data_IF_339760586441
#
_entry.id   IF_339760586441
#
_cell.length_a   1.000
_cell.length_b   1.000
_cell.length_c   1.000
_cell.angle_alpha   90.00
_cell.angle_beta   90.00
_cell.angle_gamma   90.00
#
_symmetry.space_group_name_H-M   'P 1'
#
loop_
_entity.id
_entity.type
_entity.pdbx_description
1 polymer ?
#
# COMPACT_ATOMS: atom_id res chain seq x y z
N UNK A 1 -83.81 16.15 -22.01
CA UNK A 1 -83.12 16.51 -23.20
C UNK A 1 -81.48 16.71 -22.74
N UNK A 2 -81.29 17.97 -22.58
CA UNK A 2 -79.56 18.33 -22.28
C UNK A 2 -78.63 17.60 -21.52
N UNK A 3 -79.16 16.37 -20.30
CA UNK A 3 -78.61 15.55 -19.38
C UNK A 3 -78.34 14.41 -20.87
N UNK A 4 -79.70 14.18 -21.21
CA UNK A 4 -79.31 12.67 -22.32
C UNK A 4 -78.09 13.27 -23.40
N UNK A 5 -78.20 14.36 -24.02
CA UNK A 5 -77.69 14.63 -25.14
C UNK A 5 -76.07 14.68 -24.39
N UNK A 6 -75.56 15.51 -23.26
CA UNK A 6 -74.20 15.51 -22.63
C UNK A 6 -73.84 14.76 -21.77
N UNK A 7 -74.89 13.26 -21.77
CA UNK A 7 -74.48 12.52 -20.55
C UNK A 7 -73.56 12.97 -19.15
N UNK A 8 -74.87 13.85 -18.95
CA UNK A 8 -74.47 14.75 -17.22
C UNK A 8 -75.45 13.85 -16.32
N UNK A 9 -74.51 13.78 -15.37
CA UNK A 9 -75.41 13.14 -13.83
C UNK A 9 -76.60 14.25 -13.80
N UNK A 10 -77.68 14.06 -12.91
CA UNK A 10 -78.98 14.77 -12.74
C UNK A 10 -78.82 15.00 -11.44
N UNK A 11 -77.31 14.59 -10.37
CA UNK A 11 -77.01 15.62 -9.13
C UNK A 11 -76.04 16.12 -9.05
N UNK A 12 -74.98 16.52 -10.13
CA UNK A 12 -74.43 16.78 -10.51
C UNK A 12 -74.95 18.56 -11.35
N UNK A 13 -75.58 18.52 -12.40
CA UNK A 13 -76.41 19.89 -12.92
C UNK A 13 -77.65 20.07 -11.83
N UNK A 14 -78.28 19.26 -10.93
CA UNK A 14 -78.57 19.64 -9.56
C UNK A 14 -77.98 20.66 -8.28
N UNK A 15 -76.88 20.42 -8.67
CA UNK A 15 -75.61 20.90 -7.45
C UNK A 15 -75.01 22.62 -8.13
N UNK A 16 -74.83 22.50 -9.61
CA UNK A 16 -74.13 23.24 -10.29
C UNK A 16 -75.19 24.47 -10.28
N UNK A 17 -76.25 24.00 -10.39
CA UNK A 17 -78.12 25.25 -10.61
C UNK A 17 -77.64 25.88 -9.33
N UNK A 18 -77.96 24.79 -8.50
CA UNK A 18 -78.10 25.71 -6.94
C UNK A 18 -76.78 26.34 -6.48
N UNK A 19 -75.53 26.05 -6.66
CA UNK A 19 -74.27 27.22 -6.69
C UNK A 19 -74.21 28.50 -7.14
N UNK A 20 -74.91 28.36 -8.66
CA UNK A 20 -75.04 29.78 -8.82
C UNK A 20 -76.71 30.60 -8.58
N UNK A 21 -78.13 29.57 -8.22
CA UNK A 21 -78.57 30.11 -7.63
C UNK A 21 -79.92 30.33 -8.98
N UNK A 22 -79.65 29.32 -9.93
CA UNK A 22 -80.33 29.03 -10.96
C UNK A 22 -81.44 27.99 -10.49
N UNK A 23 -82.52 28.32 -11.43
CA UNK A 23 -83.56 26.77 -11.17
C UNK A 23 -83.62 26.04 -12.76
N UNK A 24 -83.81 25.29 -12.55
CA UNK A 24 -84.11 24.55 -14.29
C UNK A 24 -85.11 25.36 -15.51
N UNK A 25 -86.19 26.34 -14.80
CA UNK A 25 -86.29 27.01 -16.08
C UNK A 25 -85.26 27.96 -16.73
N UNK A 26 -84.43 28.37 -15.87
CA UNK A 26 -83.21 29.81 -15.89
C UNK A 26 -82.48 29.39 -17.42
N UNK A 27 -82.34 27.84 -17.73
CA UNK A 27 -81.39 27.04 -18.76
C UNK A 27 -82.13 28.02 -19.46
N UNK A 28 -83.49 28.54 -20.20
CA UNK A 28 -83.64 28.63 -21.06
C UNK A 28 -83.05 30.15 -21.87
N UNK A 29 -82.25 30.74 -20.34
CA UNK A 29 -81.80 31.74 -21.61
C UNK A 29 -80.33 31.11 -21.50
N UNK A 30 -79.80 31.75 -22.87
CA UNK A 30 -78.44 31.13 -23.67
C UNK A 30 -77.66 31.62 -22.44
N UNK A 31 -77.09 32.71 -22.18
CA UNK A 31 -75.97 33.09 -21.21
C UNK A 31 -76.13 32.51 -19.94
N UNK A 32 -77.27 31.72 -19.60
CA UNK A 32 -77.24 30.66 -17.98
C UNK A 32 -76.81 29.60 -18.35
N UNK A 33 -77.34 29.30 -19.95
CA UNK A 33 -76.81 27.73 -20.22
C UNK A 33 -75.39 27.83 -20.76
N UNK A 34 -74.57 28.73 -21.45
CA UNK A 34 -73.36 28.97 -21.45
C UNK A 34 -72.55 28.78 -19.75
N UNK A 35 -72.58 29.33 -19.27
CA UNK A 35 -72.30 29.23 -17.40
C UNK A 35 -72.38 27.80 -17.18
N UNK A 36 -73.55 27.52 -17.13
CA UNK A 36 -73.85 25.91 -16.55
C UNK A 36 -73.50 24.57 -17.45
N UNK A 37 -73.24 24.93 -18.53
CA UNK A 37 -72.31 24.44 -19.71
C UNK A 37 -70.48 24.30 -19.27
N UNK A 38 -70.47 25.67 -18.96
CA UNK A 38 -68.74 25.97 -18.42
C UNK A 38 -68.48 24.87 -17.39
N UNK A 39 -69.33 25.30 -16.39
CA UNK A 39 -69.43 24.53 -15.22
C UNK A 39 -69.16 22.90 -15.96
N UNK A 40 -70.43 22.53 -16.09
CA UNK A 40 -70.19 20.76 -15.74
C UNK A 40 -69.12 20.88 -16.67
N UNK A 41 -68.76 21.31 -17.52
CA UNK A 41 -67.33 20.59 -18.42
C UNK A 41 -66.63 20.81 -17.66
N UNK A 42 -66.53 21.53 -16.73
CA UNK A 42 -65.05 22.27 -15.24
C UNK A 42 -65.19 20.40 -14.77
N UNK A 43 -66.71 20.16 -14.25
CA UNK A 43 -66.77 18.73 -13.53
C UNK A 43 -66.36 17.72 -14.24
N UNK A 44 -67.02 17.42 -15.12
CA UNK A 44 -66.28 16.47 -15.66
C UNK A 44 -64.90 16.16 -16.17
N UNK A 45 -63.86 17.29 -16.29
CA UNK A 45 -62.41 17.21 -16.51
C UNK A 45 -62.01 17.02 -15.46
N UNK A 46 -63.09 17.72 -14.00
CA UNK A 46 -62.43 17.66 -12.54
C UNK A 46 -62.29 15.66 -11.99
N UNK A 47 -63.46 15.07 -12.68
CA UNK A 47 -63.58 14.12 -12.60
C UNK A 47 -64.59 13.55 -11.21
N UNK A 48 -64.55 14.05 -10.30
CA UNK A 48 -65.70 14.30 -8.79
C UNK A 48 -66.81 14.81 -9.11
N UNK A 49 -67.73 14.30 -8.21
CA UNK A 49 -69.00 15.17 -8.15
C UNK A 49 -69.34 16.35 -7.96
N UNK A 50 -69.87 17.06 -8.01
CA UNK A 50 -70.31 18.48 -7.86
C UNK A 50 -70.47 18.88 -7.03
N UNK A 51 -71.34 18.17 -6.04
CA UNK A 51 -71.50 18.54 -4.52
C UNK A 51 -69.88 18.40 -3.79
N UNK A 52 -68.73 17.38 -4.17
CA UNK A 52 -67.60 17.32 -3.33
C UNK A 52 -66.77 18.43 -4.12
N UNK A 53 -66.55 18.76 -5.80
CA UNK A 53 -66.11 19.80 -5.75
C UNK A 53 -66.61 20.84 -5.42
N UNK A 54 -67.41 21.35 -4.75
CA UNK A 54 -68.05 22.75 -4.39
C UNK A 54 -67.33 23.02 -2.85
N UNK A 55 -67.26 22.06 -1.83
CA UNK A 55 -66.55 21.87 -0.58
C UNK A 55 -64.71 21.95 -0.98
N UNK A 56 -64.24 22.15 -2.45
CA UNK A 56 -63.32 22.66 -2.50
C UNK A 56 -63.04 23.90 -3.07
N UNK A 57 -63.92 24.66 -3.04
CA UNK A 57 -64.19 26.09 -3.71
C UNK A 57 -64.06 27.05 -2.42
N UNK A 58 -62.74 27.57 -2.01
CA UNK A 58 -62.41 28.10 -0.84
C UNK A 58 -61.17 29.52 -1.13
N UNK A 59 -61.45 30.05 -1.00
CA UNK A 59 -60.15 31.71 -0.92
C UNK A 59 -59.21 31.25 -0.11
N UNK A 60 -58.84 30.32 0.85
CA UNK A 60 -58.14 30.15 1.93
C UNK A 60 -58.07 28.93 2.12
N UNK A 61 -57.91 27.94 1.98
CA UNK A 61 -57.94 26.44 1.89
C UNK A 61 -56.83 25.89 3.35
N UNK A 62 -57.32 25.38 3.99
CA UNK A 62 -56.50 25.08 5.53
C UNK A 62 -55.88 23.73 4.97
N UNK A 63 -54.74 23.42 5.76
CA UNK A 63 -54.23 22.18 5.67
C UNK A 63 -55.19 21.10 5.18
N UNK A 64 -56.25 20.74 6.25
CA UNK A 64 -56.79 19.85 6.59
C UNK A 64 -57.72 19.77 5.36
N UNK A 65 -58.25 20.91 4.79
CA UNK A 65 -58.52 20.76 3.59
C UNK A 65 -58.19 20.12 1.96
N UNK A 66 -57.12 19.99 2.02
CA UNK A 66 -55.96 20.04 1.10
C UNK A 66 -55.57 18.27 1.51
N UNK A 67 -54.86 17.95 2.76
CA UNK A 67 -55.20 16.56 3.32
C UNK A 67 -56.20 15.75 2.48
N UNK A 68 -57.07 15.94 2.52
CA UNK A 68 -58.77 15.66 2.52
C UNK A 68 -58.61 15.26 0.99
N UNK A 69 -58.39 16.46 -0.05
CA UNK A 69 -58.40 16.38 -1.00
C UNK A 69 -57.24 15.17 -2.23
N UNK A 70 -56.20 15.36 -1.37
CA UNK A 70 -54.85 14.62 -1.51
C UNK A 70 -55.97 13.02 -1.90
N UNK A 71 -56.38 12.47 -0.21
CA UNK A 71 -56.69 11.15 -0.09
C UNK A 71 -57.79 10.96 -0.77
N UNK A 72 -58.67 12.01 -1.08
CA UNK A 72 -59.69 11.36 -2.36
C UNK A 72 -59.29 11.45 -3.30
N UNK A 73 -57.88 12.13 -4.09
CA UNK A 73 -57.71 11.53 -5.31
C UNK A 73 -56.66 10.57 -4.93
N UNK A 74 -56.25 10.21 -3.92
CA UNK A 74 -55.27 8.67 -3.89
C UNK A 74 -56.41 7.22 -3.69
N UNK A 75 -57.64 7.67 -3.43
CA UNK A 75 -58.86 6.31 -3.68
C UNK A 75 -58.73 6.51 -4.76
N UNK A 76 -58.90 6.74 -5.40
CA UNK A 76 -59.20 6.75 -7.13
C UNK A 76 -57.90 5.78 -8.03
N UNK A 77 -56.91 6.00 -7.65
CA UNK A 77 -55.56 5.98 -8.72
C UNK A 77 -55.24 4.96 -7.84
N UNK A 78 -54.55 4.22 -8.88
CA UNK A 78 -53.59 2.76 -8.36
C UNK A 78 -52.32 2.91 -7.49
N UNK A 79 -51.75 2.46 -6.58
CA UNK A 79 -50.96 3.14 -6.08
C UNK A 79 -49.42 3.44 -7.30
N UNK A 80 -49.45 2.74 -7.90
CA UNK A 80 -48.35 2.88 -9.28
C UNK A 80 -48.42 4.50 -9.63
N UNK A 81 -49.72 4.47 -10.35
CA UNK A 81 -50.06 5.79 -11.25
C UNK A 81 -49.90 7.37 -9.76
N UNK A 82 -50.19 6.50 -8.83
CA UNK A 82 -49.66 7.79 -7.65
C UNK A 82 -48.72 8.17 -7.40
N UNK A 83 -47.71 7.07 -7.23
CA UNK A 83 -46.36 7.53 -7.10
C UNK A 83 -45.76 7.92 -8.47
N UNK A 84 -45.71 7.55 -9.67
CA UNK A 84 -45.31 8.20 -10.60
C UNK A 84 -46.16 9.72 -10.63
N UNK A 85 -47.36 10.20 -11.00
CA UNK A 85 -47.97 11.19 -11.01
C UNK A 85 -47.66 12.14 -10.07
N UNK A 86 -47.53 11.90 -8.80
CA UNK A 86 -47.35 12.60 -7.35
C UNK A 86 -46.16 13.50 -7.55
N UNK A 87 -44.86 12.28 -8.17
CA UNK A 87 -43.54 13.11 -8.40
C UNK A 87 -43.23 14.39 -8.86
N UNK A 88 -44.07 14.25 -10.09
CA UNK A 88 -43.97 15.45 -11.40
C UNK A 88 -44.68 16.98 -10.14
N UNK A 89 -46.05 16.72 -9.44
CA UNK A 89 -45.97 17.63 -8.33
C UNK A 89 -45.17 17.68 -7.56
N UNK A 90 -44.92 16.69 -6.97
CA UNK A 90 -44.38 16.89 -5.12
C UNK A 90 -42.75 17.50 -5.61
N UNK A 91 -41.88 17.35 -6.55
CA UNK A 91 -40.59 17.83 -6.75
C UNK A 91 -40.49 19.01 -6.86
N UNK A 92 -41.28 19.90 -7.66
CA UNK A 92 -41.27 21.48 -7.79
C UNK A 92 -41.51 21.98 -6.57
N UNK A 93 -42.17 21.63 -6.06
CA UNK A 93 -43.21 22.19 -4.24
C UNK A 93 -41.83 22.03 -3.15
N UNK A 94 -41.19 20.69 -3.44
CA UNK A 94 -40.02 20.54 -2.30
C UNK A 94 -38.99 21.13 -2.64
N UNK A 95 -39.01 21.85 -3.86
CA UNK A 95 -37.62 22.91 -4.43
C UNK A 95 -38.43 24.36 -3.97
N UNK A 96 -39.57 24.72 -4.24
CA UNK A 96 -40.01 25.53 -3.58
C UNK A 96 -39.77 25.83 -2.05
N UNK A 97 -40.37 24.97 -1.55
CA UNK A 97 -39.87 24.49 -0.03
C UNK A 97 -38.31 24.68 0.37
N UNK A 98 -37.66 23.85 -0.11
CA UNK A 98 -36.33 24.41 0.10
C UNK A 98 -35.78 25.36 -0.07
N UNK A 99 -36.16 26.20 -0.86
CA UNK A 99 -35.84 27.79 -1.08
C UNK A 99 -36.46 28.49 0.30
N UNK A 100 -37.37 28.51 0.57
CA UNK A 100 -38.25 28.82 1.15
C UNK A 100 -37.25 28.71 2.36
N UNK A 101 -36.89 27.87 2.50
CA UNK A 101 -36.26 27.58 3.83
C UNK A 101 -35.25 27.83 3.86
N UNK A 102 -33.89 28.06 2.68
CA UNK A 102 -32.80 28.40 2.77
C UNK A 102 -32.96 29.78 3.08
N UNK A 103 -33.82 30.27 2.42
CA UNK A 103 -34.26 31.90 2.75
C UNK A 103 -34.60 32.14 3.85
N UNK A 104 -35.24 31.40 4.85
CA UNK A 104 -36.03 31.33 6.03
C UNK A 104 -34.59 31.86 6.82
N UNK A 105 -34.00 30.40 6.71
CA UNK A 105 -32.28 30.21 7.72
C UNK A 105 -31.71 30.95 7.41
N UNK A 106 -31.18 31.65 6.07
CA UNK A 106 -29.97 33.06 6.13
C UNK A 106 -31.03 34.70 6.27
N UNK A 107 -32.57 34.39 6.55
CA UNK A 107 -32.84 35.80 7.41
C UNK A 107 -32.75 35.86 8.37
N UNK A 108 -33.36 34.82 9.24
CA UNK A 108 -34.10 34.60 10.63
C UNK A 108 -33.53 33.52 11.71
N UNK A 109 -32.61 32.62 10.91
CA UNK A 109 -32.21 31.80 11.98
C UNK A 109 -30.62 31.16 11.54
N UNK A 110 -29.77 32.32 11.24
CA UNK A 110 -28.54 31.82 10.99
C UNK A 110 -27.54 31.59 12.12
N UNK A 111 -27.41 30.00 11.43
CA UNK A 111 -26.41 29.51 12.64
C UNK A 111 -24.87 30.44 13.19
N UNK A 112 -24.58 31.42 12.51
CA UNK A 112 -23.17 32.12 12.59
C UNK A 112 -23.80 33.33 11.40
N UNK A 113 -22.79 34.18 12.49
CA UNK A 113 -23.12 36.04 11.42
C UNK A 113 -22.04 36.22 10.59
N UNK A 114 -21.17 34.60 10.04
CA UNK A 114 -20.54 34.64 8.78
C UNK A 114 -21.06 33.36 7.77
N UNK A 115 -22.67 33.37 7.89
CA UNK A 115 -23.30 32.64 7.14
C UNK A 115 -24.48 33.60 6.57
N UNK A 116 -23.99 33.93 4.53
CA UNK A 116 -24.47 34.80 4.31
C UNK A 116 -25.54 34.43 2.77
N UNK A 117 -24.84 33.08 2.57
CA UNK A 117 -25.15 32.41 1.47
C UNK A 117 -25.84 31.45 1.36
N UNK A 118 -26.03 30.86 0.52
CA UNK A 118 -26.30 29.30 0.41
C UNK A 118 -25.04 28.18 0.67
N UNK A 119 -24.12 29.13 -0.45
CA UNK A 119 -22.43 28.13 0.20
C UNK A 119 -22.21 28.13 1.49
N UNK A 120 -22.28 28.90 1.99
CA UNK A 120 -21.91 29.22 3.57
C UNK A 120 -22.79 27.84 4.13
N UNK A 121 -24.22 28.20 3.97
CA UNK A 121 -24.90 26.97 4.70
C UNK A 121 -24.43 25.71 4.05
N UNK A 122 -24.11 25.16 3.14
CA UNK A 122 -23.62 23.98 2.80
C UNK A 122 -21.86 23.91 3.40
N UNK A 123 -20.86 25.22 3.16
CA UNK A 123 -20.13 24.55 4.30
C UNK A 123 -20.29 24.56 5.79
N UNK A 124 -21.16 24.83 6.30
CA UNK A 124 -21.92 25.13 7.63
C UNK A 124 -22.30 23.45 7.68
N UNK A 125 -23.71 23.13 7.38
CA UNK A 125 -23.76 21.71 7.45
C UNK A 125 -23.62 20.44 6.98
N UNK A 126 -22.63 20.84 5.71
CA UNK A 126 -21.81 19.90 5.41
C UNK A 126 -22.74 18.61 4.02
N UNK A 127 -23.96 19.34 3.85
CA UNK A 127 -24.69 18.37 3.08
C UNK A 127 -25.34 19.81 1.86
N UNK A 128 -25.04 19.78 0.88
CA UNK A 128 -25.84 20.60 -0.50
C UNK A 128 -27.27 20.89 -0.32
N UNK A 129 -27.54 22.59 0.40
CA UNK A 129 -28.76 22.53 0.49
C UNK A 129 -29.55 23.21 -1.00
N UNK A 130 -28.75 23.09 -1.80
CA UNK A 130 -29.45 23.59 -3.51
C UNK A 130 -29.64 22.67 -4.01
N UNK A 131 -29.10 20.84 -3.82
CA UNK A 131 -29.68 19.86 -4.53
C UNK A 131 -30.91 19.98 -4.72
N UNK A 132 -31.22 19.54 -6.01
CA UNK A 132 -32.88 19.41 -6.78
C UNK A 132 -33.50 18.10 -5.98
N UNK A 133 -34.87 18.29 -5.52
CA UNK A 133 -35.24 16.44 -5.26
C UNK A 133 -35.57 15.58 -6.42
N UNK A 134 -34.99 15.27 -7.35
CA UNK A 134 -34.72 14.45 -8.10
C UNK A 134 -33.28 13.71 -7.83
N UNK A 135 -32.55 13.92 -7.09
CA UNK A 135 -31.20 13.52 -6.66
C UNK A 135 -31.71 12.27 -5.47
N UNK A 136 -31.70 11.16 -5.70
CA UNK A 136 -31.83 10.54 -4.85
C UNK A 136 -30.58 9.64 -4.18
N UNK A 137 -30.99 9.43 -3.07
CA UNK A 137 -29.72 9.17 -2.35
C UNK A 137 -30.14 8.06 -0.90
N UNK A 138 -29.23 7.30 0.07
CA UNK A 138 -29.92 6.76 1.09
C UNK A 138 -29.00 7.67 2.45
N UNK A 139 -29.87 7.56 3.31
CA UNK A 139 -28.99 8.35 4.68
C UNK A 139 -28.05 7.98 4.82
N UNK A 140 -27.37 6.83 5.21
CA UNK A 140 -26.18 6.17 5.22
C UNK A 140 -24.97 7.24 4.24
N UNK A 141 -25.44 7.39 2.64
CA UNK A 141 -24.72 7.78 1.74
C UNK A 141 -24.32 9.04 1.55
N UNK A 142 -25.25 9.65 2.39
CA UNK A 142 -25.64 11.04 3.02
C UNK A 142 -24.71 11.65 3.83
N UNK A 143 -25.07 10.55 5.14
CA UNK A 143 -23.69 10.52 6.30
C UNK A 143 -22.37 10.34 5.85
N UNK A 144 -22.05 9.14 5.21
CA UNK A 144 -20.71 8.93 4.48
C UNK A 144 -20.22 10.44 3.63
N UNK A 145 -20.91 10.94 3.09
CA UNK A 145 -20.37 12.25 2.20
C UNK A 145 -20.40 13.08 2.91
N UNK A 146 -20.73 13.35 3.81
CA UNK A 146 -20.51 14.70 4.97
C UNK A 146 -19.72 14.53 6.03
N UNK A 147 -18.98 13.10 5.98
CA UNK A 147 -18.12 12.53 6.46
C UNK A 147 -16.78 12.63 6.36
N UNK A 148 -17.04 12.16 4.72
CA UNK A 148 -15.69 12.16 4.10
C UNK A 148 -15.60 14.35 3.20
N UNK A 149 -16.36 14.90 3.68
CA UNK A 149 -16.25 16.22 3.52
C UNK A 149 -15.74 17.53 4.66
N UNK A 150 -16.03 16.92 5.76
CA UNK A 150 -15.49 16.72 6.97
C UNK A 150 -14.27 16.70 7.20
N UNK A 151 -13.47 15.31 7.17
CA UNK A 151 -12.63 14.94 7.12
C UNK A 151 -11.64 15.87 6.15
N UNK A 152 -11.91 16.18 4.85
CA UNK A 152 -11.03 16.88 3.85
C UNK A 152 -11.09 17.53 4.37
N UNK A 153 -11.56 18.97 4.70
CA UNK A 153 -11.61 20.20 5.23
C UNK A 153 -10.92 20.03 6.24
N UNK A 154 -11.07 19.31 7.54
CA UNK A 154 -10.27 18.84 8.49
C UNK A 154 -8.26 19.34 7.65
N UNK A 155 -8.18 17.92 6.61
CA UNK A 155 -6.98 18.03 6.35
C UNK A 155 -6.01 18.98 5.62
N UNK A 156 -7.23 20.05 5.09
CA UNK A 156 -7.14 21.37 4.28
C UNK A 156 -7.07 22.70 5.41
N UNK A 157 -7.09 22.37 6.69
CA UNK A 157 -7.16 23.24 7.42
C UNK A 157 -8.30 24.10 7.50
N UNK A 158 -9.28 23.75 6.73
CA UNK A 158 -10.69 24.80 6.79
C UNK A 158 -11.47 24.57 8.77
N UNK A 159 -11.42 23.48 9.16
CA UNK A 159 -12.00 23.39 10.67
C UNK A 159 -10.78 23.86 11.54
N UNK A 160 -10.68 24.79 12.32
CA UNK A 160 -10.18 25.66 12.96
C UNK A 160 -10.03 24.72 14.82
N UNK A 161 -11.12 23.98 14.72
CA UNK A 161 -11.43 23.11 15.94
C UNK A 161 -10.68 22.14 15.81
N UNK A 162 -9.56 21.20 15.07
CA UNK A 162 -9.14 20.15 14.44
C UNK A 162 -8.31 20.53 13.71
N UNK A 163 -6.87 20.32 14.42
CA UNK A 163 -6.07 20.25 13.97
C UNK A 163 -5.13 18.97 12.48
N UNK A 164 -5.14 19.53 11.94
CA UNK A 164 -5.18 18.41 10.64
C UNK A 164 -3.61 17.08 11.26
N UNK A 165 -2.67 17.68 12.10
CA UNK A 165 -1.73 16.72 12.27
C UNK A 165 -3.06 15.55 13.66
N UNK A 166 -3.97 15.65 13.96
CA UNK A 166 -4.87 14.50 14.76
C UNK A 166 -4.90 13.77 13.56
N UNK A 167 -5.40 13.76 12.17
CA UNK A 167 -5.89 13.29 11.19
C UNK A 167 -4.56 12.31 10.67
N UNK A 168 -4.36 10.80 10.42
CA UNK A 168 -3.62 10.01 9.74
C UNK A 168 -4.10 10.32 8.52
N UNK A 169 -3.41 11.38 7.66
CA UNK A 169 -3.32 11.75 6.06
C UNK A 169 -2.69 10.27 5.17
N UNK A 170 -1.71 9.59 5.40
CA UNK A 170 -1.43 8.45 4.83
C UNK A 170 -2.83 7.03 5.05
N UNK A 171 -3.39 7.12 5.88
CA UNK A 171 -4.59 5.88 6.69
C UNK A 171 -5.30 6.23 5.57
N UNK A 172 -6.17 7.83 5.79
CA UNK A 172 -7.65 8.56 4.76
C UNK A 172 -7.08 8.59 3.26
N UNK A 173 -6.23 8.33 3.25
CA UNK A 173 -5.91 8.28 1.78
C UNK A 173 -6.76 7.56 0.72
N UNK A 174 -6.48 6.25 1.09
CA UNK A 174 -6.94 4.53 0.83
C UNK A 174 -8.72 4.74 1.38
N UNK A 175 -8.75 5.07 2.62
CA UNK A 175 -10.29 5.02 3.58
C UNK A 175 -11.22 6.30 3.20
N UNK A 176 -10.83 6.84 2.54
CA UNK A 176 -11.71 7.57 1.94
C UNK A 176 -12.76 7.96 0.79
N UNK A 177 -12.12 6.61 0.07
CA UNK A 177 -12.70 5.36 -1.25
C UNK A 177 -13.51 3.87 -0.23
N UNK A 178 -14.65 4.13 -0.10
CA UNK A 178 -15.73 3.14 0.21
C UNK A 178 -15.18 1.73 -0.22
N UNK A 179 -15.31 1.33 -1.64
CA UNK A 179 -14.50 0.33 -2.35
C UNK A 179 -13.38 0.09 -2.02
N UNK A 180 -12.48 0.93 -1.72
CA UNK A 180 -10.97 0.58 -1.36
C UNK A 180 -10.50 0.17 0.02
N UNK A 181 -11.50 0.67 0.54
CA UNK A 181 -11.71 0.37 2.40
C UNK A 181 -12.14 -0.84 2.68
N UNK A 182 -12.86 -1.20 1.56
CA UNK A 182 -14.37 -2.21 1.80
C UNK A 182 -13.34 -3.64 1.47
N UNK A 183 -12.84 -3.29 0.10
CA UNK A 183 -11.90 -4.11 -0.01
C UNK A 183 -10.23 -4.45 0.46
N UNK A 184 -9.80 -3.43 1.36
CA UNK A 184 -8.88 -3.88 2.36
C UNK A 184 -9.22 -4.61 3.29
N UNK A 185 -10.35 -4.15 3.68
CA UNK A 185 -11.26 -5.11 4.97
C UNK A 185 -11.56 -6.09 4.59
N UNK A 186 -11.92 -6.97 3.75
CA UNK A 186 -11.88 -8.10 3.02
C UNK A 186 -10.69 -9.08 2.43
N UNK A 187 -9.52 -8.10 2.18
CA UNK A 187 -8.12 -8.82 2.40
C UNK A 187 -7.73 -9.17 3.80
N UNK A 188 -8.09 -8.69 4.69
CA UNK A 188 -7.89 -9.08 6.23
C UNK A 188 -8.56 -10.15 6.60
N UNK A 189 -10.32 -10.28 6.02
CA UNK A 189 -10.71 -11.14 7.01
C UNK A 189 -10.94 -12.25 6.01
N UNK A 190 -11.15 -12.27 5.00
CA UNK A 190 -10.53 -13.60 3.86
C UNK A 190 -9.71 -13.12 2.57
N UNK A 191 -8.36 -13.53 2.87
CA UNK A 191 -7.35 -13.57 2.26
C UNK A 191 -7.33 -14.73 1.63
N UNK A 192 -7.60 -15.84 1.41
CA UNK A 192 -8.38 -16.63 0.59
C UNK A 192 -8.85 -16.32 -0.25
N UNK A 193 -9.57 -15.33 -0.53
CA UNK A 193 -10.46 -15.01 -2.04
C UNK A 193 -9.63 -13.98 -2.76
N UNK A 194 -8.36 -13.37 -2.47
CA UNK A 194 -7.73 -12.87 -3.32
C UNK A 194 -6.26 -13.26 -3.34
N UNK A 195 -6.12 -14.63 -2.72
CA UNK A 195 -4.73 -15.53 -2.52
C UNK A 195 -4.81 -16.55 -3.83
N UNK A 196 -3.96 -15.70 -4.43
CA UNK A 196 -3.98 -16.30 -5.82
C UNK A 196 -2.62 -16.64 -6.29
N UNK A 197 -2.19 -18.18 -5.69
CA UNK A 197 -0.83 -18.97 -5.92
C UNK A 197 0.32 -18.37 -6.98
N UNK A 198 -0.23 -18.00 -8.27
CA UNK A 198 0.69 -17.45 -8.83
C UNK A 198 1.16 -16.05 -8.84
N UNK A 199 0.49 -15.26 -8.29
CA UNK A 199 0.86 -13.86 -7.71
C UNK A 199 1.40 -13.55 -6.21
N UNK A 200 2.00 -14.90 -6.04
CA UNK A 200 2.64 -14.88 -4.61
C UNK A 200 4.24 -13.99 -4.72
N UNK A 201 4.06 -12.60 -4.43
CA UNK A 201 5.26 -11.82 -4.41
C UNK A 201 6.55 -12.54 -3.89
N UNK A 202 6.38 -13.39 -2.53
CA UNK A 202 7.73 -13.76 -2.11
C UNK A 202 8.08 -15.13 -2.46
N UNK A 203 7.55 -15.45 -4.08
CA UNK A 203 8.40 -17.10 -4.85
C UNK A 203 10.00 -16.72 -4.66
N UNK A 204 11.01 -17.91 -4.42
CA UNK A 204 11.85 -18.18 -4.37
C UNK A 204 12.39 -18.48 -5.97
N UNK A 205 13.74 -17.92 -5.88
CA UNK A 205 14.10 -18.32 -7.44
C UNK A 205 14.12 -19.24 -8.19
N UNK A 206 13.90 -20.66 -7.31
CA UNK A 206 14.25 -21.63 -7.77
C UNK A 206 12.62 -22.35 -8.03
N UNK A 207 11.78 -21.39 -7.01
CA UNK A 207 10.29 -21.86 -7.34
C UNK A 207 9.81 -21.06 -8.58
N UNK A 208 10.33 -20.05 -9.16
CA UNK A 208 10.13 -19.02 -9.96
C UNK A 208 10.81 -19.74 -11.17
N UNK A 209 11.84 -20.47 -11.42
CA UNK A 209 12.54 -21.21 -12.30
C UNK A 209 11.81 -22.61 -12.70
N UNK A 210 10.79 -23.21 -11.63
CA UNK A 210 10.28 -24.47 -11.51
C UNK A 210 8.75 -23.85 -12.44
N UNK A 211 7.94 -23.01 -11.79
CA UNK A 211 6.77 -22.48 -12.63
C UNK A 211 7.08 -22.14 -14.09
N UNK A 212 8.38 -21.52 -14.39
CA UNK A 212 8.43 -21.27 -15.59
C UNK A 212 8.89 -23.09 -16.69
N UNK A 213 9.34 -23.86 -16.33
CA UNK A 213 9.64 -25.11 -16.66
C UNK A 213 8.11 -25.65 -17.24
N UNK A 214 7.19 -25.25 -15.99
CA UNK A 214 5.91 -26.05 -16.01
C UNK A 214 5.21 -24.86 -17.02
N UNK A 215 5.17 -24.11 -17.83
CA UNK A 215 4.65 -23.54 -18.65
C UNK A 215 4.87 -23.26 -19.67
N UNK A 216 6.40 -23.72 -20.18
CA UNK A 216 6.92 -23.82 -21.14
C UNK A 216 6.11 -24.75 -22.32
N UNK A 217 6.04 -26.05 -21.32
CA UNK A 217 5.14 -27.05 -22.60
C UNK A 217 4.00 -27.46 -22.02
N UNK A 218 3.48 -28.81 -22.76
CA UNK A 218 2.13 -29.05 -22.18
C UNK A 218 2.61 -29.84 -21.11
N UNK A 219 1.55 -29.72 -19.86
CA UNK A 219 1.99 -30.70 -19.08
C UNK A 219 1.24 -31.66 -18.98
N UNK A 220 2.18 -32.86 -18.49
CA UNK A 220 2.04 -34.12 -18.70
C UNK A 220 2.14 -34.60 -17.14
N UNK A 221 2.09 -35.77 -17.02
CA UNK A 221 2.52 -36.27 -16.06
C UNK A 221 4.06 -36.78 -15.32
N UNK A 222 4.62 -37.11 -17.38
CA UNK A 222 6.53 -37.28 -16.97
C UNK A 222 6.89 -35.73 -16.74
N UNK A 223 6.15 -34.79 -17.60
CA UNK A 223 6.99 -32.86 -17.66
C UNK A 223 7.08 -32.57 -15.88
N UNK A 224 5.71 -32.95 -15.80
CA UNK A 224 5.15 -32.41 -14.35
C UNK A 224 6.04 -32.91 -13.24
N UNK A 225 6.41 -34.49 -13.74
CA UNK A 225 7.27 -35.59 -12.52
C UNK A 225 8.98 -34.97 -12.50
N UNK A 226 9.44 -34.83 -14.25
CA UNK A 226 10.35 -34.22 -14.02
C UNK A 226 11.13 -32.46 -13.14
N UNK A 227 9.95 -32.02 -13.67
CA UNK A 227 10.10 -30.47 -13.55
C UNK A 227 10.23 -30.17 -11.88
N UNK A 228 9.12 -31.42 -11.19
CA UNK A 228 9.24 -31.43 -9.92
C UNK A 228 10.32 -32.12 -8.93
N UNK A 229 11.22 -33.32 -9.79
CA UNK A 229 12.72 -33.61 -9.53
C UNK A 229 13.48 -32.28 -9.83
N UNK A 230 13.79 -31.97 -10.77
CA UNK A 230 14.46 -30.89 -10.77
C UNK A 230 14.50 -29.83 -9.93
N UNK A 231 13.04 -29.35 -9.29
CA UNK A 231 12.93 -28.72 -8.47
C UNK A 231 13.46 -28.75 -6.99
N UNK A 232 13.27 -30.44 -6.36
CA UNK A 232 13.81 -31.13 -5.42
C UNK A 232 15.27 -30.90 -5.25
N UNK A 233 16.19 -31.31 -6.51
CA UNK A 233 17.32 -31.38 -6.52
C UNK A 233 17.94 -29.65 -6.17
N UNK A 234 17.20 -28.82 -6.64
CA UNK A 234 18.18 -27.47 -6.38
C UNK A 234 17.90 -27.17 -4.50
N UNK A 235 16.45 -27.84 -4.21
CA UNK A 235 16.11 -27.40 -3.24
C UNK A 235 17.20 -28.19 -1.85
N UNK A 236 17.27 -29.38 -2.08
CA UNK A 236 18.42 -30.14 -1.35
C UNK A 236 20.18 -29.09 -1.69
N UNK A 237 20.45 -28.66 -2.93
CA UNK A 237 21.87 -28.05 -2.90
C UNK A 237 21.50 -26.98 -1.60
N UNK A 238 20.72 -26.26 -1.79
CA UNK A 238 20.28 -24.94 -0.36
C UNK A 238 19.99 -25.54 0.66
N UNK A 239 19.46 -26.66 0.88
CA UNK A 239 19.23 -27.10 2.78
C UNK A 239 20.25 -27.53 3.19
N UNK A 240 21.27 -27.64 2.78
CA UNK A 240 22.20 -28.18 3.23
C UNK A 240 23.60 -27.12 3.68
N UNK A 241 23.51 -25.94 3.25
CA UNK A 241 24.04 -24.75 3.50
C UNK A 241 24.88 -24.53 4.88
N UNK A 242 26.53 -24.32 5.02
CA UNK A 242 27.04 -24.17 5.95
C UNK A 242 27.03 -22.46 6.08
N UNK A 243 26.62 -21.88 7.39
CA UNK A 243 26.83 -20.56 7.48
C UNK A 243 27.90 -19.93 8.17
N UNK A 244 28.66 -18.72 6.54
CA UNK A 244 29.86 -18.56 6.90
C UNK A 244 29.88 -16.63 7.19
N UNK A 245 28.80 -16.27 7.48
CA UNK A 245 28.80 -14.89 7.58
C UNK A 245 27.59 -14.32 8.09
N UNK A 246 27.57 -13.75 9.01
CA UNK A 246 26.36 -12.69 9.68
C UNK A 246 26.44 -11.30 9.69
N UNK A 247 26.20 -10.57 9.52
CA UNK A 247 25.77 -9.13 9.86
C UNK A 247 24.56 -8.61 10.72
N UNK A 248 24.38 -8.12 11.68
CA UNK A 248 23.29 -7.23 12.33
C UNK A 248 23.21 -6.01 11.38
N UNK A 249 22.36 -5.69 10.94
CA UNK A 249 21.89 -3.81 10.74
C UNK A 249 21.07 -3.49 11.98
N UNK A 250 21.57 -2.64 12.65
CA UNK A 250 20.32 -2.27 13.82
C UNK A 250 20.25 -0.75 13.08
N UNK A 251 18.75 -0.77 12.80
CA UNK A 251 18.49 0.48 12.33
C UNK A 251 17.90 1.55 13.22
N UNK A 252 17.45 1.30 14.30
CA UNK A 252 17.14 2.28 15.37
C UNK A 252 17.48 1.71 17.03
N UNK A 253 18.65 2.05 17.59
CA UNK A 253 19.16 1.57 18.87
C UNK A 253 18.19 0.98 19.56
N UNK A 254 17.71 -0.22 20.47
CA UNK A 254 17.19 -0.60 21.16
C UNK A 254 15.57 -1.28 20.39
N UNK A 255 15.64 -1.05 19.37
CA UNK A 255 14.29 -1.63 18.45
C UNK A 255 14.51 -2.59 17.70
N UNK A 256 14.33 -3.78 18.27
CA UNK A 256 14.80 -5.21 17.64
C UNK A 256 13.44 -5.70 16.19
N UNK A 257 12.85 -4.86 16.19
CA UNK A 257 11.33 -5.29 15.10
C UNK A 257 12.37 -4.13 13.80
N UNK A 258 12.83 -3.44 13.70
CA UNK A 258 13.42 -2.74 12.40
C UNK A 258 14.69 -3.32 12.36
N UNK A 259 15.87 -4.41 13.10
CA UNK A 259 16.83 -4.88 12.77
C UNK A 259 16.97 -5.84 11.51
N UNK A 260 17.86 -5.75 10.41
CA UNK A 260 17.95 -7.07 9.66
C UNK A 260 18.87 -7.59 10.09
N UNK A 261 18.91 -9.01 10.20
CA UNK A 261 20.25 -9.78 10.11
C UNK A 261 20.55 -10.24 8.75
N UNK A 262 21.56 -9.68 8.56
CA UNK A 262 22.28 -10.59 6.62
C UNK A 262 22.64 -11.54 7.35
N UNK A 263 22.70 -12.90 6.25
CA UNK A 263 23.20 -13.55 6.27
C UNK A 263 23.94 -14.53 5.60
N UNK A 264 24.78 -15.80 4.75
CA UNK A 264 25.42 -15.43 4.05
C UNK A 264 25.88 -16.88 3.89
N UNK A 265 25.62 -18.17 3.45
CA UNK A 265 25.33 -19.53 3.66
C UNK A 265 26.35 -19.96 2.69
N UNK A 266 26.78 -21.25 2.20
CA UNK A 266 28.12 -21.77 1.16
C UNK A 266 27.30 -23.23 1.39
N UNK A 267 27.44 -24.05 0.13
CA UNK A 267 27.46 -25.34 -0.23
C UNK A 267 28.80 -26.29 0.07
N UNK A 268 28.48 -26.99 0.82
CA UNK A 268 29.64 -28.11 0.68
C UNK A 268 30.17 -28.89 -0.61
N UNK A 269 31.78 -28.87 -0.78
CA UNK A 269 32.64 -29.31 -1.71
C UNK A 269 33.65 -28.37 -1.99
N UNK A 270 34.11 -28.79 -3.10
CA UNK A 270 35.16 -27.44 -3.15
C UNK A 270 35.02 -26.93 -4.98
N UNK A 271 33.66 -27.32 -5.60
CA UNK A 271 33.26 -25.69 -5.76
C UNK A 271 31.95 -24.92 -4.97
N UNK A 272 32.03 -24.34 -4.42
CA UNK A 272 31.37 -23.26 -3.53
C UNK A 272 30.50 -22.42 -4.36
N UNK A 273 29.09 -22.38 -4.16
CA UNK A 273 27.92 -21.73 -4.50
C UNK A 273 27.64 -20.79 -2.77
N UNK A 274 27.96 -19.26 -2.62
CA UNK A 274 27.67 -18.60 -2.11
C UNK A 274 25.86 -18.55 -2.07
N UNK A 275 25.24 -18.14 -1.01
CA UNK A 275 23.80 -17.93 -1.20
C UNK A 275 23.67 -16.77 0.35
N UNK A 276 22.57 -15.94 -0.14
CA UNK A 276 22.27 -14.76 0.84
C UNK A 276 20.59 -14.94 1.03
N UNK A 277 20.65 -14.64 1.72
CA UNK A 277 19.37 -14.22 2.97
C UNK A 277 19.67 -13.07 3.87
N UNK A 278 18.31 -13.08 4.42
CA UNK A 278 17.98 -12.00 5.43
C UNK A 278 16.86 -12.51 6.30
N UNK A 279 16.63 -11.92 7.32
CA UNK A 279 15.75 -11.83 8.42
C UNK A 279 15.39 -10.31 8.36
N UNK A 280 13.82 -10.14 8.12
CA UNK A 280 13.22 -8.92 8.06
C UNK A 280 11.95 -8.88 8.47
N UNK A 281 11.49 -8.39 9.44
CA UNK A 281 10.02 -7.95 9.71
C UNK A 281 9.13 -9.42 9.83
N UNK A 282 9.95 -9.99 10.95
CA UNK A 282 9.60 -11.77 11.48
C UNK A 282 9.99 -12.87 10.68
N UNK A 283 10.45 -12.27 9.86
CA UNK A 283 10.27 -13.54 8.85
C UNK A 283 11.83 -13.53 7.75
N UNK A 284 12.04 -14.85 7.66
CA UNK A 284 13.10 -15.23 6.12
C UNK A 284 12.94 -15.10 5.15
N UNK A 285 13.82 -14.33 4.45
CA UNK A 285 13.92 -13.99 2.53
C UNK A 285 14.18 -15.66 2.20
N UNK A 286 13.71 -15.74 0.97
CA UNK A 286 14.57 -17.25 0.40
C UNK A 286 16.08 -16.98 0.05
N UNK A 287 16.81 -17.94 -0.13
CA UNK A 287 18.39 -17.67 -0.46
C UNK A 287 18.23 -17.31 -1.73
N UNK A 288 18.91 -16.40 -2.27
CA UNK A 288 19.41 -15.91 -3.30
C UNK A 288 20.53 -15.85 -3.55
N UNK A 289 20.79 -16.53 -4.41
CA UNK A 289 22.73 -16.96 -5.25
C UNK A 289 23.57 -15.87 -5.42
N UNK A 290 24.21 -15.85 -4.98
CA UNK A 290 25.46 -14.59 -4.82
C UNK A 290 26.59 -15.14 -6.50
N UNK A 291 26.26 -14.10 -7.33
CA UNK A 291 27.15 -14.11 -8.58
C UNK A 291 28.43 -14.03 -8.50
N UNK A 292 29.02 -13.56 -7.38
CA UNK A 292 30.72 -13.52 -7.15
C UNK A 292 31.15 -14.82 -7.45
N UNK A 293 32.43 -14.34 -7.95
CA UNK A 293 33.13 -15.72 -8.00
C UNK A 293 34.16 -15.90 -6.88
N UNK A 294 33.55 -15.82 -5.21
CA UNK A 294 34.47 -16.01 -4.19
C UNK A 294 35.49 -17.24 -3.94
N UNK A 295 36.46 -16.89 -3.88
CA UNK A 295 37.61 -17.73 -3.62
C UNK A 295 37.95 -18.29 -2.25
N UNK A 296 37.73 -17.12 -1.31
CA UNK A 296 38.51 -17.38 -0.23
C UNK A 296 37.50 -18.08 0.82
N UNK A 297 38.01 -18.48 1.83
CA UNK A 297 37.61 -19.51 2.95
C UNK A 297 36.83 -18.70 4.05
N UNK A 298 36.94 -16.99 4.34
CA UNK A 298 36.25 -16.36 5.27
C UNK A 298 35.70 -15.66 4.72
N UNK A 299 34.25 -14.85 5.16
CA UNK A 299 33.11 -13.93 4.20
C UNK A 299 32.85 -13.32 5.53
N UNK A 300 33.02 -11.66 5.34
CA UNK A 300 32.62 -10.73 6.00
C UNK A 300 31.57 -9.76 5.20
N UNK A 301 30.58 -10.01 5.74
CA UNK A 301 29.71 -9.20 5.23
C UNK A 301 29.36 -7.86 6.25
N UNK A 302 29.40 -6.86 5.85
CA UNK A 302 28.87 -5.01 6.62
C UNK A 302 28.23 -4.37 5.79
N UNK A 303 27.01 -3.65 6.29
CA UNK A 303 26.31 -3.12 5.97
C UNK A 303 27.00 -1.54 5.89
N UNK A 304 27.25 -0.68 5.00
CA UNK A 304 27.96 0.45 5.23
C UNK A 304 27.41 1.53 3.93
N UNK A 305 27.31 2.75 4.76
CA UNK A 305 26.15 3.42 4.10
C UNK A 305 24.80 3.31 3.16
N UNK A 306 24.26 2.73 3.82
CA UNK A 306 22.96 1.51 3.62
C UNK A 306 23.39 0.99 2.43
N UNK A 307 24.59 0.18 2.42
CA UNK A 307 25.08 -0.65 1.38
C UNK A 307 25.57 -1.98 1.65
N UNK A 308 25.27 -3.32 1.04
CA UNK A 308 25.26 -3.90 1.63
C UNK A 308 26.87 -4.70 0.62
N UNK A 309 28.08 -4.78 1.67
CA UNK A 309 29.40 -5.44 0.92
C UNK A 309 29.41 -6.72 1.61
N UNK A 310 30.38 -7.37 0.99
CA UNK A 310 30.54 -8.20 1.48
C UNK A 310 32.47 -8.73 1.29
N UNK A 311 32.75 -8.61 2.02
CA UNK A 311 34.89 -8.87 2.21
C UNK A 311 35.18 -10.38 2.12
N UNK A 312 35.84 -10.66 1.37
CA UNK A 312 36.51 -11.74 1.52
C UNK A 312 37.99 -12.08 1.46
N UNK A 313 38.82 -12.66 1.81
CA UNK A 313 40.57 -12.71 1.59
C UNK A 313 40.66 -13.81 0.43
N UNK A 314 41.47 -13.14 -0.11
CA UNK A 314 42.20 -14.27 -1.45
C UNK A 314 43.60 -14.22 -0.95
N UNK A 315 44.15 -15.66 -0.78
CA UNK A 315 45.43 -15.99 -0.08
C UNK A 315 46.58 -16.28 -1.05
N UNK A 316 47.66 -15.77 -1.28
CA UNK A 316 48.60 -16.62 -2.51
C UNK A 316 49.86 -16.46 -1.62
N UNK A 317 50.44 -18.50 -1.88
CA UNK A 317 51.42 -18.57 -1.42
C UNK A 317 52.57 -18.65 -2.30
N UNK A 318 53.70 -17.92 -1.87
CA UNK A 318 55.25 -17.49 -2.70
C UNK A 318 56.11 -18.24 -1.89
N UNK A 319 57.17 -19.09 -2.62
CA UNK A 319 58.46 -19.54 -1.62
C UNK A 319 59.05 -18.42 -0.98
N UNK A 320 59.51 -18.64 -0.08
CA UNK A 320 60.60 -17.44 0.75
C UNK A 320 61.62 -17.77 0.02
N UNK A 321 62.21 -17.52 -0.99
CA UNK A 321 63.78 -17.05 -1.40
C UNK A 321 64.32 -16.60 0.00
N UNK A 322 65.17 -17.26 0.85
CA UNK A 322 66.28 -16.55 1.55
C UNK A 322 67.26 -16.13 0.76
N UNK A 323 67.62 -14.77 0.70
CA UNK A 323 69.09 -14.25 -0.08
C UNK A 323 69.93 -14.86 0.31
N UNK A 324 70.52 -15.80 0.37
CA UNK A 324 71.64 -16.44 0.37
C UNK A 324 72.83 -16.07 -0.80
N UNK A 325 73.63 -15.03 -0.39
CA UNK A 325 74.74 -14.69 -0.95
C UNK A 325 75.68 -16.01 -0.60
N UNK A 326 75.75 -17.24 -1.64
CA UNK A 326 76.27 -18.18 -1.30
C UNK A 326 77.05 -19.03 -3.03
N UNK A 327 78.18 -18.70 -2.52
CA UNK A 327 78.82 -18.80 -3.78
C UNK A 327 78.58 -20.18 -4.22
N UNK A 328 78.73 -20.91 -5.82
CA UNK A 328 77.95 -21.74 -6.29
C UNK A 328 78.77 -23.10 -5.95
N UNK A 329 79.69 -23.18 -5.08
CA UNK A 329 80.51 -24.51 -3.96
C UNK A 329 79.77 -24.94 -3.18
N UNK A 330 79.27 -23.46 -2.32
CA UNK A 330 78.91 -23.99 -1.04
C UNK A 330 77.75 -24.81 -1.35
N UNK A 331 76.82 -24.48 -2.09
CA UNK A 331 75.07 -24.74 -2.69
C UNK A 331 75.53 -26.59 -2.87
N UNK A 332 76.94 -26.85 -3.21
CA UNK A 332 76.48 -28.35 -3.79
C UNK A 332 77.06 -29.92 -2.36
N UNK A 333 77.37 -29.08 -1.07
CA UNK A 333 77.44 -29.36 0.14
C UNK A 333 76.46 -29.36 1.03
N UNK A 334 75.28 -28.87 0.55
CA UNK A 334 74.04 -28.57 1.37
C UNK A 334 73.00 -29.64 1.35
N UNK A 335 72.77 -30.68 2.33
CA UNK A 335 71.44 -31.40 2.46
C UNK A 335 70.51 -30.45 2.15
N UNK A 336 69.44 -30.75 1.15
CA UNK A 336 68.56 -30.00 1.64
C UNK A 336 67.21 -30.16 2.47
N UNK A 337 67.51 -29.18 3.47
CA UNK A 337 66.71 -28.65 4.74
C UNK A 337 65.23 -28.45 4.77
N UNK A 338 64.88 -29.87 4.97
CA UNK A 338 63.15 -29.89 4.71
C UNK A 338 62.29 -28.95 5.26
N UNK A 339 62.78 -27.48 5.21
CA UNK A 339 61.49 -26.50 5.91
C UNK A 339 61.73 -25.30 4.78
N UNK A 340 61.31 -25.37 3.46
CA UNK A 340 60.88 -24.37 2.46
C UNK A 340 60.14 -23.31 3.68
N UNK A 341 60.50 -22.47 4.37
CA UNK A 341 59.81 -21.48 4.09
C UNK A 341 58.54 -20.64 3.08
N UNK A 342 57.71 -20.15 3.70
CA UNK A 342 56.30 -19.54 2.65
C UNK A 342 56.41 -18.58 2.64
N UNK A 343 55.90 -17.14 2.14
CA UNK A 343 55.23 -16.64 2.07
C UNK A 343 54.05 -16.16 1.91
N UNK A 344 53.20 -15.83 2.60
CA UNK A 344 51.58 -15.92 2.06
C UNK A 344 51.04 -14.14 2.03
N UNK A 345 50.83 -13.99 0.54
CA UNK A 345 50.40 -12.47 0.18
C UNK A 345 48.86 -12.73 0.24
N UNK A 346 48.80 -12.00 1.47
CA UNK A 346 46.68 -11.53 1.31
C UNK A 346 46.11 -10.22 0.46
N UNK A 347 45.26 -10.86 0.08
CA UNK A 347 44.50 -9.93 -0.63
C UNK A 347 42.90 -9.75 -0.05
N UNK A 348 42.95 -8.18 -0.03
CA UNK A 348 41.19 -8.27 -0.12
C UNK A 348 40.45 -8.16 -0.99
N UNK A 349 39.04 -8.78 -1.39
CA UNK A 349 38.10 -8.42 -2.19
C UNK A 349 37.10 -8.33 -1.51
N UNK A 350 36.31 -7.21 -2.37
CA UNK A 350 34.89 -7.18 -2.03
C UNK A 350 33.74 -6.87 -3.06
N UNK A 351 32.68 -7.32 -2.80
CA UNK A 351 31.54 -7.06 -3.70
C UNK A 351 30.43 -5.82 -2.99
N UNK A 352 29.72 -5.32 -4.06
CA UNK A 352 28.82 -4.61 -3.48
C UNK A 352 27.38 -5.14 -3.83
N UNK A 353 26.38 -5.07 -3.00
CA UNK A 353 24.84 -5.73 -3.86
C UNK A 353 24.04 -4.10 -3.97
N UNK A 354 23.77 -4.13 -4.92
CA UNK A 354 23.28 -2.52 -5.36
C UNK A 354 21.99 -3.11 -6.31
N UNK A 355 20.77 -2.34 -6.18
CA UNK A 355 19.94 -2.20 -6.73
C UNK A 355 19.41 -3.99 -7.17
N UNK A 356 19.38 -5.03 -5.96
CA UNK A 356 18.78 -6.84 -5.95
C UNK A 356 20.03 -7.10 -7.23
N UNK A 357 21.27 -6.85 -7.32
CA UNK A 357 22.63 -7.57 -8.24
C UNK A 357 23.77 -6.79 -7.61
N UNK A 358 24.49 -7.79 -7.41
CA UNK A 358 26.22 -7.98 -6.94
C UNK A 358 26.95 -7.62 -8.48
N UNK A 359 27.67 -6.07 -7.63
CA UNK A 359 28.64 -5.94 -9.04
C UNK A 359 29.63 -6.35 -9.01
N UNK A 360 29.87 -6.72 -10.18
CA UNK A 360 32.00 -7.30 -10.11
C UNK A 360 32.57 -6.32 -9.22
N UNK A 361 33.58 -7.83 -8.74
CA UNK A 361 34.24 -7.23 -7.34
C UNK A 361 35.27 -6.44 -7.69
N UNK A 362 35.81 -5.78 -6.88
CA UNK A 362 37.18 -5.32 -6.49
C UNK A 362 37.74 -5.55 -5.53
N UNK A 363 39.24 -5.40 -5.80
CA UNK A 363 40.25 -5.97 -4.83
C UNK A 363 41.42 -4.69 -4.53
N UNK A 364 42.21 -4.99 -3.54
CA UNK A 364 43.15 -4.01 -3.06
C UNK A 364 44.49 -4.22 -4.26
N UNK A 365 44.87 -2.71 -4.08
CA UNK A 365 46.22 -3.08 -5.32
C UNK A 365 47.13 -3.69 -4.96
N UNK A 366 47.73 -4.89 -5.72
CA UNK A 366 48.53 -6.10 -5.19
C UNK A 366 49.87 -5.96 -5.48
N UNK A 367 50.00 -4.20 -5.92
CA UNK A 367 51.50 -3.91 -5.91
C UNK A 367 51.93 -3.14 -4.23
N UNK A 368 50.75 -3.59 -3.23
CA UNK A 368 50.98 -3.37 -1.94
C UNK A 368 50.29 -4.36 -0.81
N UNK A 369 50.25 -5.57 -1.40
CA UNK A 369 50.05 -6.48 -0.84
C UNK A 369 50.20 -6.80 0.31
N UNK A 370 49.80 -7.29 1.33
CA UNK A 370 49.82 -7.48 2.58
C UNK A 370 50.65 -8.71 2.85
N UNK A 371 51.71 -8.97 3.12
CA UNK A 371 52.60 -9.87 3.10
C UNK A 371 52.64 -10.54 4.57
N UNK A 372 52.33 -11.97 4.50
CA UNK A 372 53.16 -12.39 5.81
C UNK A 372 54.49 -13.41 5.70
N UNK A 373 55.54 -13.23 6.22
CA UNK A 373 56.38 -13.97 5.96
C UNK A 373 56.81 -14.83 6.85
N UNK A 374 57.74 -16.09 6.57
CA UNK A 374 58.40 -16.98 7.10
C UNK A 374 57.83 -18.02 7.90
N UNK A 375 56.91 -18.73 7.63
CA UNK A 375 55.61 -19.35 7.76
C UNK A 375 56.18 -20.67 7.27
N UNK A 376 55.87 -21.73 8.11
CA UNK A 376 56.40 -23.40 7.72
C UNK A 376 55.47 -23.99 7.39
N UNK A 377 54.28 -23.38 7.76
CA UNK A 377 53.38 -23.74 6.67
C UNK A 377 52.11 -22.60 6.87
N UNK A 378 51.01 -23.07 5.87
CA UNK A 378 50.05 -22.07 5.79
C UNK A 378 48.29 -22.92 5.54
N UNK A 379 47.21 -22.53 6.79
CA UNK A 379 45.99 -23.12 6.48
C UNK A 379 45.49 -21.72 6.31
N UNK A 380 44.31 -21.55 5.43
CA UNK A 380 43.68 -20.27 4.88
C UNK A 380 42.53 -20.41 6.01
N UNK A 381 42.20 -21.18 6.79
CA UNK A 381 40.72 -21.49 7.57
C UNK A 381 41.72 -20.77 8.92
N UNK A 382 42.81 -20.84 9.44
CA UNK A 382 43.18 -20.14 10.42
C UNK A 382 43.49 -18.32 10.09
N UNK A 383 43.20 -17.97 9.56
CA UNK A 383 42.62 -16.62 9.28
C UNK A 383 41.47 -15.80 9.96
N UNK A 384 41.89 -14.93 10.87
CA UNK A 384 40.60 -14.48 11.60
C UNK A 384 40.46 -12.99 11.08
N UNK A 385 39.26 -12.65 10.55
CA UNK A 385 39.23 -11.20 10.24
C UNK A 385 37.94 -10.18 11.02
N UNK A 386 38.21 -9.36 11.39
CA UNK A 386 37.73 -8.80 11.70
C UNK A 386 37.21 -7.38 11.55
N UNK A 387 36.25 -6.51 10.86
CA UNK A 387 35.77 -4.93 10.96
C UNK A 387 35.09 -4.20 11.32
N UNK A 388 35.65 -3.22 11.69
CA UNK A 388 35.03 -2.36 12.78
C UNK A 388 34.89 -0.29 11.18
N UNK A 389 33.85 0.04 11.92
CA UNK A 389 33.45 1.23 10.96
C UNK A 389 33.85 2.33 12.32
N UNK A 390 34.70 2.93 11.69
CA UNK A 390 35.49 3.87 12.33
C UNK A 390 35.07 5.20 11.99
N UNK A 391 34.43 6.39 12.66
CA UNK A 391 34.12 7.57 12.62
C UNK A 391 35.06 8.65 12.58
N UNK A 392 35.54 8.94 11.60
CA UNK A 392 36.93 9.99 12.03
C UNK A 392 36.52 11.20 11.38
N UNK A 393 37.17 12.14 12.80
CA UNK A 393 36.97 13.79 13.02
C UNK A 393 37.76 13.91 12.11
N UNK A 394 37.46 14.46 10.98
CA UNK A 394 38.62 15.10 10.07
C UNK A 394 37.84 17.23 9.61
N UNK A 395 38.60 17.21 9.43
CA UNK A 395 38.53 18.92 9.07
C UNK A 395 37.30 19.19 7.66
N UNK A 396 36.95 20.11 7.54
CA UNK A 396 35.86 20.01 6.31
C UNK A 396 36.57 19.82 5.27
N UNK A 397 36.04 18.72 4.43
CA UNK A 397 36.21 18.10 3.51
C UNK A 397 36.34 16.92 2.97
N UNK A 398 37.23 15.67 3.70
CA UNK A 398 37.52 14.73 3.33
C UNK A 398 37.09 13.37 4.76
N UNK A 399 35.63 12.71 4.13
CA UNK A 399 35.81 11.78 4.62
C UNK A 399 35.12 11.82 5.97
N UNK A 400 33.79 11.21 6.12
CA UNK A 400 32.99 11.28 7.78
C UNK A 400 32.86 10.16 8.33
N UNK A 401 33.65 8.81 7.73
CA UNK A 401 33.42 7.00 8.16
C UNK A 401 34.85 6.96 7.15
N UNK A 402 35.19 5.73 8.02
CA UNK A 402 35.97 4.79 6.92
C UNK A 402 35.72 3.15 7.25
N UNK A 403 36.21 2.04 6.92
CA UNK A 403 36.02 0.40 7.13
C UNK A 403 37.49 0.03 7.33
N UNK A 404 37.65 -0.19 9.02
CA UNK A 404 38.97 -0.76 9.32
C UNK A 404 38.66 -2.09 9.40
N UNK A 405 40.04 -3.32 8.65
CA UNK A 405 39.69 -4.40 8.98
C UNK A 405 41.01 -4.92 9.62
N UNK A 406 40.85 -5.76 10.48
CA UNK A 406 42.30 -6.42 11.30
C UNK A 406 41.73 -7.96 11.20
N UNK A 407 43.44 -7.94 10.64
CA UNK A 407 43.40 -9.52 10.33
C UNK A 407 44.45 -10.01 11.48
N UNK A 408 43.98 -11.09 11.37
CA UNK A 408 45.32 -12.32 12.59
C UNK A 408 45.27 -13.75 11.94
N UNK A 409 46.19 -14.51 12.75
CA UNK A 409 46.32 -16.03 12.45
C UNK A 409 46.05 -16.88 13.70
N UNK A 410 45.31 -17.56 13.92
CA UNK A 410 45.03 -18.76 15.25
C UNK A 410 46.27 -19.76 14.92
N UNK A 411 46.91 -20.11 16.21
CA UNK A 411 47.66 -21.19 16.36
C UNK A 411 49.21 -21.23 16.03
N UNK A 412 49.64 -20.28 16.00
CA UNK A 412 51.38 -20.44 16.19
C UNK A 412 51.84 -20.27 17.87
N UNK A 413 51.56 -22.32 18.49
CA UNK A 413 52.60 -21.61 19.44
C UNK A 413 54.25 -22.11 19.30
N UNK A 414 55.06 -21.48 19.42
CA UNK A 414 56.33 -21.09 18.68
C UNK A 414 56.79 -21.99 20.37
N UNK A 415 58.17 -23.14 20.00
CA UNK A 415 58.32 -24.25 21.23
C UNK A 415 59.12 -22.90 22.45
N UNK A 416 58.93 -23.94 23.44
CA UNK A 416 59.06 -24.17 25.25
C UNK A 416 60.36 -23.16 25.32
N UNK A 417 60.60 -22.22 25.01
CA UNK A 417 61.88 -21.37 26.02
C UNK A 417 61.80 -19.74 25.40
N UNK A 418 60.90 -19.07 25.93
CA UNK A 418 61.09 -18.28 26.67
C UNK A 418 59.38 -17.07 26.62
N UNK A 419 58.86 -17.19 28.19
CA UNK A 419 57.79 -17.01 28.50
C UNK A 419 57.76 -15.54 28.64
N UNK A 420 56.91 -14.73 28.01
CA UNK A 420 55.84 -13.54 27.72
C UNK A 420 56.13 -12.82 26.66
N UNK A 421 55.42 -13.32 25.91
CA UNK A 421 54.68 -12.67 24.56
C UNK A 421 52.94 -13.05 23.89
N UNK A 422 52.44 -12.14 24.71
CA UNK A 422 51.02 -12.04 25.14
C UNK A 422 50.51 -11.91 23.42
N UNK A 423 49.52 -12.65 22.79
CA UNK A 423 48.50 -12.49 21.81
C UNK A 423 48.77 -11.18 20.62
N UNK A 424 50.19 -10.49 20.88
CA UNK A 424 50.44 -9.46 19.95
C UNK A 424 50.92 -9.82 18.49
N UNK A 425 51.10 -10.99 18.20
CA UNK A 425 52.10 -11.36 16.92
C UNK A 425 52.42 -11.14 15.69
N UNK A 426 50.89 -11.07 15.08
CA UNK A 426 50.34 -10.26 13.46
C UNK A 426 49.32 -9.30 13.52
N UNK A 427 49.15 -8.77 14.36
CA UNK A 427 48.05 -7.22 14.10
C UNK A 427 48.28 -6.25 12.71
N UNK A 428 47.86 -6.79 11.65
CA UNK A 428 48.28 -6.36 10.31
C UNK A 428 47.06 -5.35 10.00
N UNK A 429 47.14 -3.56 9.71
CA UNK A 429 45.57 -2.90 10.09
C UNK A 429 45.48 -2.96 8.36
N UNK A 430 44.46 -2.78 7.64
CA UNK A 430 44.56 -2.69 6.39
C UNK A 430 43.11 -1.38 6.23
N UNK A 431 43.09 -0.44 5.51
CA UNK A 431 42.38 0.51 5.56
C UNK A 431 41.95 0.61 4.41
N UNK A 432 40.44 0.72 4.11
CA UNK A 432 40.18 0.65 2.50
C UNK A 432 39.17 1.89 2.89
N UNK A 433 39.27 3.02 1.80
CA UNK A 433 38.76 4.35 1.36
C UNK A 433 38.00 3.97 0.58
N UNK A 434 36.49 4.32 0.80
CA UNK A 434 35.28 3.48 -0.30
C UNK A 434 35.17 4.80 -0.82
#
# INVERSE_FOLDING_TARGET
>A
MLESFNFWKESDLSQVLAHFAFNRADISKLSVLQKVMSAMNLIYTIGYPAALVETWITNDPSYDLVAGIKDKIKENVTEASWLETMQTVSDPIRNLLRDALVSYILQYSRPSPEIINSDKLYEYFLVDVEMDACMKTSRIRLALSTLQLFIQRCLINLEPLVDPASIKAEHWAWMKRYRVWEANRKVFLFPENWLEPELRDSKSSIFKEFEGELLQGEVTDESAELAFLSYLKKLDDISKLEMVGTFLEENIANNQYDDILHVFGRTNGNTRQYYYRRYEYGYWTAWEKVSLNIEGEHIFPIVWRKRLFVFWLNTLEKPAMVATNKSAESMRNEQLGTNARINVEVNMCWGEYYKGKWTSPKSTDLKRSMTINNLGRFDSNTLLVYGRIEKVENPAGKFRERVVFYLGIEGQVLDQTQKQMTYSHLRQKMQLLI
#
